data_IF_817713620460
#
_entry.id   IF_817713620460
#
_cell.length_a   1.000
_cell.length_b   1.000
_cell.length_c   1.000
_cell.angle_alpha   90.00
_cell.angle_beta   90.00
_cell.angle_gamma   90.00
#
_symmetry.space_group_name_H-M   'P 1'
#
loop_
_entity.id
_entity.type
_entity.pdbx_description
1 polymer ?
#
# COMPACT_ATOMS: atom_id res chain seq x y z
N UNK A 1 5.19 -19.49 -11.32
CA UNK A 1 5.75 -18.59 -10.28
C UNK A 1 4.64 -17.75 -9.52
N UNK A 2 4.59 -17.83 -8.38
CA UNK A 2 3.33 -17.46 -7.87
C UNK A 2 4.01 -15.81 -7.47
N UNK A 3 4.07 -15.20 -8.98
CA UNK A 3 4.44 -13.37 -8.46
C UNK A 3 5.53 -13.22 -7.19
N UNK A 4 6.04 -11.89 -7.59
CA UNK A 4 7.26 -11.49 -6.76
C UNK A 4 6.22 -9.88 -5.55
N UNK A 5 6.89 -10.53 -4.11
CA UNK A 5 6.62 -9.32 -3.00
C UNK A 5 7.24 -8.20 -3.68
N UNK A 6 6.37 -7.16 -4.04
CA UNK A 6 7.38 -5.55 -4.25
C UNK A 6 6.93 -4.92 -3.23
N UNK A 7 6.24 -4.47 -2.17
CA UNK A 7 6.07 -3.32 -1.22
C UNK A 7 4.77 -4.07 -0.43
N UNK A 8 5.38 -3.39 0.91
CA UNK A 8 4.20 -3.53 1.96
C UNK A 8 3.41 -2.10 2.28
N UNK A 9 2.10 -2.05 1.91
CA UNK A 9 1.62 -1.01 2.14
C UNK A 9 0.51 -0.85 3.52
N UNK A 10 1.01 0.62 4.40
CA UNK A 10 -0.02 0.58 5.07
C UNK A 10 -1.40 0.72 4.69
N UNK A 11 -2.59 0.65 5.37
CA UNK A 11 -3.59 0.82 4.98
C UNK A 11 -4.48 1.82 4.60
N UNK A 12 -4.20 2.93 5.30
CA UNK A 12 -4.39 4.00 5.48
C UNK A 12 -3.65 4.76 3.88
N UNK A 13 -2.43 4.40 3.35
CA UNK A 13 -1.68 4.74 2.25
C UNK A 13 -1.77 3.96 0.97
N UNK A 14 -2.91 2.75 0.98
CA UNK A 14 -3.48 2.65 -0.31
C UNK A 14 -4.00 3.01 -1.63
N UNK A 15 -4.60 4.31 -1.26
CA UNK A 15 -5.07 4.74 -2.06
C UNK A 15 -4.04 5.52 -2.67
N UNK A 16 -3.53 6.49 -2.51
CA UNK A 16 -2.82 7.21 -3.02
C UNK A 16 -1.67 6.21 -3.64
N UNK A 17 -1.30 5.40 -3.02
CA UNK A 17 -0.29 4.73 -3.84
C UNK A 17 -0.67 3.95 -4.59
N UNK A 18 -2.22 3.63 -5.21
CA UNK A 18 -2.60 3.15 -6.45
C UNK A 18 -2.92 4.45 -7.07
N UNK A 19 -2.74 5.76 -6.93
CA UNK A 19 -3.08 6.16 -7.76
C UNK A 19 -1.85 7.20 -8.43
N UNK A 20 -0.72 7.13 -7.63
CA UNK A 20 0.66 6.85 -8.21
C UNK A 20 1.32 5.80 -9.00
N UNK A 21 0.49 4.63 -8.77
CA UNK A 21 0.44 3.40 -10.03
C UNK A 21 -0.25 3.91 -11.39
N UNK A 22 -1.28 4.28 -11.39
CA UNK A 22 -1.89 4.61 -12.52
C UNK A 22 -1.01 5.94 -13.27
N UNK A 23 -0.60 6.71 -12.48
CA UNK A 23 -0.23 7.83 -12.73
C UNK A 23 1.42 7.62 -13.45
N UNK A 24 1.85 6.81 -12.99
CA UNK A 24 3.16 6.22 -14.03
C UNK A 24 3.25 4.98 -14.72
N UNK A 25 1.61 4.54 -14.90
CA UNK A 25 1.37 3.85 -16.09
C UNK A 25 0.97 4.61 -17.11
N UNK A 26 0.35 5.44 -16.73
CA UNK A 26 -0.11 7.08 -17.77
C UNK A 26 0.98 7.72 -18.74
N UNK A 27 1.75 7.86 -17.68
CA UNK A 27 3.39 8.00 -18.10
C UNK A 27 4.10 7.26 -18.87
N UNK A 28 4.18 6.15 -18.92
CA UNK A 28 5.32 5.42 -19.00
C UNK A 28 4.80 4.01 -20.37
N UNK A 29 3.38 3.82 -20.28
CA UNK A 29 2.36 3.27 -20.87
C UNK A 29 3.18 3.59 -22.75
N UNK A 30 2.74 2.26 -23.48
CA UNK A 30 3.20 1.93 -25.10
C UNK A 30 1.66 2.33 -25.51
N UNK A 31 1.82 2.48 -26.62
CA UNK A 31 0.46 2.02 -27.66
C UNK A 31 -0.10 1.09 -27.63
N UNK A 32 -1.10 0.77 -27.11
CA UNK A 32 -1.70 -0.78 -26.74
C UNK A 32 -1.88 -1.52 -25.21
N UNK A 33 -0.63 -0.76 -24.34
CA UNK A 33 -0.71 -0.85 -23.22
C UNK A 33 -1.92 -1.07 -22.87
N UNK A 34 -2.04 -2.05 -21.88
CA UNK A 34 -2.52 -2.26 -20.28
C UNK A 34 -1.46 -2.30 -19.08
N UNK A 35 -2.23 -2.34 -18.05
CA UNK A 35 -0.97 -1.72 -16.85
C UNK A 35 -0.56 -3.28 -16.67
N UNK A 36 -1.26 -4.13 -16.94
CA UNK A 36 -0.39 -5.35 -16.37
C UNK A 36 0.67 -5.53 -17.60
N UNK A 37 0.33 -5.60 -19.15
CA UNK A 37 1.48 -5.64 -20.15
C UNK A 37 2.70 -4.38 -19.73
N UNK A 38 2.52 -3.65 -18.88
CA UNK A 38 3.48 -2.43 -18.61
C UNK A 38 4.34 -3.12 -17.54
N UNK A 39 3.56 -4.07 -16.45
CA UNK A 39 4.19 -4.49 -15.27
C UNK A 39 5.24 -5.56 -15.64
N UNK A 40 4.28 -6.41 -16.49
CA UNK A 40 5.39 -7.33 -17.03
C UNK A 40 6.42 -7.20 -18.01
N UNK A 41 6.44 -6.07 -18.92
CA UNK A 41 7.72 -5.30 -19.32
C UNK A 41 8.88 -4.70 -17.91
N UNK A 42 8.19 -4.56 -17.03
CA UNK A 42 9.38 -3.75 -16.03
C UNK A 42 9.80 -5.08 -15.27
N UNK A 43 8.80 -6.62 -15.47
CA UNK A 43 9.61 -7.76 -14.60
C UNK A 43 10.31 -8.34 -15.24
N UNK A 44 10.37 -8.00 -16.67
CA UNK A 44 11.10 -8.83 -18.15
C UNK A 44 12.82 -7.60 -17.80
N UNK A 45 13.01 -6.75 -17.91
CA UNK A 45 13.62 -5.84 -18.12
C UNK A 45 13.55 -5.16 -19.05
N UNK A 46 12.66 -4.86 -19.60
CA UNK A 46 12.41 -4.75 -21.78
C UNK A 46 11.49 -3.52 -21.63
N UNK A 47 12.39 -2.74 -20.56
CA UNK A 47 11.41 -1.24 -20.33
C UNK A 47 12.67 0.19 -21.01
N UNK A 48 12.67 0.66 -21.74
CA UNK A 48 13.43 1.96 -22.18
C UNK A 48 13.10 3.54 -21.31
N UNK A 49 12.18 3.58 -20.58
CA UNK A 49 11.49 4.66 -19.72
C UNK A 49 12.75 5.21 -18.37
N UNK A 50 12.34 5.78 -17.26
CA UNK A 50 13.17 6.27 -16.25
C UNK A 50 12.90 4.96 -15.34
N UNK A 51 11.47 3.76 -15.43
CA UNK A 51 11.51 2.80 -14.51
C UNK A 51 11.78 1.90 -14.74
N UNK A 52 12.94 1.27 -15.19
CA UNK A 52 13.24 0.15 -15.95
C UNK A 52 13.20 -0.97 -15.08
N UNK A 53 12.89 -0.91 -14.07
CA UNK A 53 13.18 -2.33 -13.14
C UNK A 53 11.78 -2.10 -11.95
N UNK A 54 11.91 -3.04 -11.11
CA UNK A 54 10.61 -3.79 -10.23
C UNK A 54 11.58 -2.93 -9.31
N UNK A 55 13.10 -2.97 -9.01
CA UNK A 55 13.72 -1.87 -7.88
C UNK A 55 13.43 -0.31 -7.82
N UNK A 56 13.52 0.09 -9.68
CA UNK A 56 12.98 1.53 -9.61
C UNK A 56 11.67 1.64 -9.06
N UNK A 57 10.81 0.27 -9.89
CA UNK A 57 9.43 1.03 -9.10
C UNK A 57 9.07 0.79 -7.92
N UNK A 58 9.88 0.16 -7.28
CA UNK A 58 9.89 -0.19 -5.63
C UNK A 58 10.17 1.12 -4.81
N UNK A 59 11.57 1.98 -5.60
CA UNK A 59 12.14 2.90 -4.90
C UNK A 59 11.10 4.50 -4.95
N UNK A 60 10.67 4.31 -6.58
CA UNK A 60 9.63 5.39 -6.50
C UNK A 60 8.54 5.59 -5.49
N UNK A 61 7.83 4.51 -5.10
CA UNK A 61 6.84 4.19 -4.13
C UNK A 61 7.17 4.38 -2.58
N UNK A 62 8.53 4.18 -2.42
CA UNK A 62 8.75 4.07 -1.41
C UNK A 62 8.63 5.05 -0.57
N UNK A 63 8.45 6.28 -0.95
CA UNK A 63 8.21 7.71 -0.02
C UNK A 63 6.49 7.81 0.56
N UNK A 64 5.94 7.11 -0.06
CA UNK A 64 4.19 6.54 -0.55
C UNK A 64 4.27 5.53 1.63
N UNK A 65 4.87 5.15 1.56
CA UNK A 65 5.01 3.70 2.35
C UNK A 65 5.19 4.56 3.90
N UNK A 66 5.78 5.27 3.54
CA UNK A 66 5.95 6.42 5.23
C UNK A 66 5.43 6.72 5.77
N UNK A 67 4.74 6.25 7.32
CA UNK A 67 3.91 6.43 8.12
C UNK A 67 4.23 7.99 8.60
N UNK A 68 3.26 9.17 8.39
CA UNK A 68 3.52 10.57 8.92
C UNK A 68 4.09 10.30 10.56
N UNK A 69 4.70 11.29 10.42
CA UNK A 69 4.73 10.96 12.22
C UNK A 69 3.36 11.90 13.00
N UNK A 70 3.02 11.56 14.38
CA UNK A 70 2.01 11.81 15.01
C UNK A 70 2.03 13.25 15.45
N UNK A 71 2.70 14.04 15.41
CA UNK A 71 2.85 15.37 15.09
C UNK A 71 2.11 16.12 13.99
N UNK A 72 2.42 15.15 12.76
CA UNK A 72 1.76 15.69 11.38
C UNK A 72 0.95 15.27 10.65
N UNK A 73 0.17 14.06 11.58
CA UNK A 73 -0.98 13.37 11.41
C UNK A 73 -1.40 12.37 12.39
N UNK A 74 -1.76 12.91 13.56
CA UNK A 74 -1.90 12.51 14.50
C UNK A 74 -3.54 11.24 14.11
N UNK A 75 -4.11 11.69 13.06
CA UNK A 75 -5.63 10.44 12.70
C UNK A 75 -5.10 9.71 11.66
N UNK A 76 -3.95 10.09 11.27
CA UNK A 76 -3.58 8.24 10.58
C UNK A 76 -3.15 7.08 11.31
N UNK A 77 -3.28 7.43 12.90
CA UNK A 77 -2.67 6.18 13.93
C UNK A 77 -4.28 5.98 14.74
N UNK A 78 -5.32 6.92 14.46
CA UNK A 78 -6.69 6.89 14.84
C UNK A 78 -7.27 5.11 14.01
N UNK A 79 -7.89 4.30 14.74
CA UNK A 79 -8.51 3.37 14.06
C UNK A 79 -9.93 4.13 13.90
N UNK A 80 -10.71 3.38 12.81
CA UNK A 80 -12.27 3.65 12.48
C UNK A 80 -12.65 3.16 13.58
N UNK A 81 -13.58 3.74 14.23
CA UNK A 81 -14.36 3.25 15.08
C UNK A 81 -13.83 3.37 16.62
N UNK A 82 -12.80 4.55 16.94
CA UNK A 82 -12.35 4.38 18.03
C UNK A 82 -13.54 5.31 19.28
N UNK A 83 -14.53 5.86 18.86
CA UNK A 83 -15.26 6.02 19.34
C UNK A 83 -16.46 5.29 20.38
N UNK A 84 -16.40 4.11 20.07
CA UNK A 84 -17.24 3.08 20.86
C UNK A 84 -16.98 2.43 22.22
N UNK A 85 -17.35 3.27 22.88
CA UNK A 85 -17.39 2.24 24.76
C UNK A 85 -18.00 1.25 24.57
N UNK A 86 -16.98 0.54 24.92
CA UNK A 86 -17.11 -0.84 25.48
C UNK A 86 -17.51 -1.15 26.87
N UNK A 87 -18.64 -1.73 27.34
CA UNK A 87 -18.95 -2.29 28.44
C UNK A 87 -18.46 -3.61 29.08
N UNK A 88 -17.74 -4.06 29.71
CA UNK A 88 -17.52 -5.62 30.14
C UNK A 88 -18.53 -5.65 30.91
N UNK A 89 -19.58 -6.83 30.97
CA UNK A 89 -20.45 -7.23 31.85
C UNK A 89 -19.58 -8.47 32.68
N UNK A 90 -18.61 -8.86 33.65
CA UNK A 90 -17.74 -9.92 34.53
C UNK A 90 -19.24 -10.50 35.17
N UNK A 91 -19.82 -11.88 34.50
CA UNK A 91 -20.78 -12.73 35.13
C UNK A 91 -19.88 -13.56 36.41
N UNK A 92 -20.56 -14.18 37.11
CA UNK A 92 -20.12 -14.72 38.57
C UNK A 92 -19.82 -15.70 38.32
N UNK A 93 -18.63 -16.12 38.34
CA UNK A 93 -17.72 -17.21 38.14
C UNK A 93 -17.82 -17.93 38.75
N UNK A 94 -18.54 -19.57 38.08
CA UNK A 94 -18.73 -20.71 39.34
C UNK A 94 -17.51 -21.16 39.79
N UNK A 95 -16.42 -21.04 39.40
CA UNK A 95 -15.19 -21.62 39.40
C UNK A 95 -14.52 -21.48 40.10
N UNK A 96 -14.59 -20.51 41.52
CA UNK A 96 -14.22 -20.42 42.46
C UNK A 96 -15.25 -20.23 43.69
N UNK A 97 -15.31 -21.52 44.15
CA UNK A 97 -16.00 -21.86 45.36
C UNK A 97 -14.97 -23.37 45.60
#
# INVERSE_FOLDING_TARGET
>A
MLGINCLRVPAKRVIPTILKIIDLFKQNKKEGDTLSSWIHRLINGNEDSEIKSIDDFKRVLSPLIVPPTKDKDADFYSDYGSDGHYHTKTGRGECAA
#
